data_IF_788542296676
#
_entry.id   IF_788542296676
#
_cell.length_a   1.000
_cell.length_b   1.000
_cell.length_c   1.000
_cell.angle_alpha   90.00
_cell.angle_beta   90.00
_cell.angle_gamma   90.00
#
_symmetry.space_group_name_H-M   'P 1'
#
loop_
_entity.id
_entity.type
_entity.pdbx_description
1 polymer ?
#
# COMPACT_ATOMS: atom_id res chain seq x y z
N UNK A 1 -65.76 57.91 40.30
CA UNK A 1 -65.59 56.01 40.09
C UNK A 1 -65.12 56.01 39.44
N UNK A 2 -63.89 55.91 38.85
CA UNK A 2 -63.05 54.73 38.30
C UNK A 2 -61.99 54.08 38.17
N UNK A 3 -61.53 52.81 38.90
CA UNK A 3 -60.55 52.58 38.88
C UNK A 3 -59.50 52.04 37.33
N UNK A 4 -58.55 52.28 37.36
CA UNK A 4 -57.78 52.04 36.64
C UNK A 4 -56.77 51.14 37.09
N UNK A 5 -56.89 49.49 36.17
CA UNK A 5 -56.18 48.32 35.99
C UNK A 5 -55.08 48.60 35.55
N UNK A 6 -53.65 48.89 36.17
CA UNK A 6 -52.78 49.08 35.90
C UNK A 6 -51.92 47.32 35.12
N UNK A 7 -51.46 47.07 34.25
CA UNK A 7 -51.16 45.84 34.18
C UNK A 7 -49.70 45.96 33.78
N UNK A 8 -48.94 45.16 34.18
CA UNK A 8 -47.48 44.70 34.48
C UNK A 8 -47.16 43.68 33.59
N UNK A 9 -46.57 44.27 31.99
CA UNK A 9 -46.63 43.28 31.11
C UNK A 9 -44.96 43.19 30.75
N UNK A 10 -44.13 43.66 31.65
CA UNK A 10 -43.15 43.78 31.54
C UNK A 10 -42.04 42.63 31.88
N UNK A 11 -42.01 41.88 32.89
CA UNK A 11 -41.03 40.59 33.71
C UNK A 11 -41.19 39.55 32.65
N UNK A 12 -42.41 38.96 32.12
CA UNK A 12 -42.94 38.08 31.60
C UNK A 12 -41.75 37.41 30.53
N UNK A 13 -41.87 38.54 29.68
CA UNK A 13 -40.74 38.68 28.13
C UNK A 13 -39.58 38.02 28.25
N UNK A 14 -38.75 39.02 29.76
CA UNK A 14 -37.46 38.59 29.63
C UNK A 14 -37.00 37.52 30.42
N UNK A 15 -37.85 36.81 30.81
CA UNK A 15 -37.53 35.61 32.06
C UNK A 15 -37.84 34.22 30.83
N UNK A 16 -38.80 34.41 29.69
CA UNK A 16 -39.00 34.25 27.87
C UNK A 16 -37.91 33.76 26.81
N UNK A 17 -37.09 34.93 27.06
CA UNK A 17 -35.73 35.15 25.98
C UNK A 17 -34.73 34.69 26.69
N UNK A 18 -34.66 34.69 27.80
CA UNK A 18 -33.17 34.56 28.37
C UNK A 18 -33.61 32.62 28.50
N UNK A 19 -34.20 32.11 28.75
CA UNK A 19 -34.61 30.53 28.71
C UNK A 19 -34.44 30.17 27.15
N UNK A 20 -34.96 30.99 26.31
CA UNK A 20 -34.64 30.17 24.93
C UNK A 20 -33.19 30.31 24.56
N UNK A 21 -32.43 31.59 24.74
CA UNK A 21 -31.18 31.71 24.73
C UNK A 21 -30.07 30.53 25.18
N UNK A 22 -30.84 29.94 26.71
CA UNK A 22 -29.90 29.34 27.69
C UNK A 22 -30.17 27.64 26.55
N UNK A 23 -31.12 27.52 25.98
CA UNK A 23 -31.47 26.34 25.12
C UNK A 23 -30.47 26.29 23.56
N UNK A 24 -30.53 27.23 23.09
CA UNK A 24 -30.06 27.65 21.91
C UNK A 24 -28.44 27.68 21.29
N UNK A 25 -27.88 28.30 22.92
CA UNK A 25 -26.32 28.25 22.71
C UNK A 25 -25.67 27.26 22.83
N UNK A 26 -25.99 26.04 23.65
CA UNK A 26 -25.91 24.20 23.62
C UNK A 26 -25.58 23.96 22.23
N UNK A 27 -27.02 24.02 22.37
CA UNK A 27 -27.46 23.63 20.41
C UNK A 27 -26.13 23.98 19.62
N UNK A 28 -26.64 25.24 19.39
CA UNK A 28 -25.28 26.02 18.55
C UNK A 28 -24.12 25.69 18.17
N UNK A 29 -23.53 25.24 19.68
CA UNK A 29 -22.06 24.82 20.18
C UNK A 29 -21.76 23.09 19.74
N UNK A 30 -22.27 22.48 19.88
CA UNK A 30 -22.73 20.75 19.75
C UNK A 30 -22.75 21.44 18.15
N UNK A 31 -23.69 21.99 17.41
CA UNK A 31 -23.88 21.67 15.81
C UNK A 31 -22.61 22.36 15.44
N UNK A 32 -22.22 22.97 15.67
CA UNK A 32 -20.22 23.85 15.08
C UNK A 32 -19.08 22.54 15.26
N UNK A 33 -19.31 21.81 16.33
CA UNK A 33 -18.36 20.72 16.84
C UNK A 33 -18.85 19.83 16.10
N UNK A 34 -20.14 19.24 15.62
CA UNK A 34 -20.22 18.62 14.57
C UNK A 34 -20.12 19.24 13.22
N UNK A 35 -20.09 20.23 12.81
CA UNK A 35 -19.37 20.74 11.47
C UNK A 35 -17.98 21.17 11.31
N UNK A 36 -17.06 20.55 12.25
CA UNK A 36 -15.84 20.19 12.11
C UNK A 36 -15.83 19.14 10.70
N UNK A 37 -16.41 18.94 9.71
CA UNK A 37 -15.46 18.68 8.84
C UNK A 37 -13.89 18.22 8.61
N UNK A 38 -13.41 17.23 8.95
CA UNK A 38 -12.55 17.20 8.85
C UNK A 38 -12.22 16.63 7.16
N UNK A 39 -11.67 18.04 6.88
CA UNK A 39 -11.77 18.06 5.51
C UNK A 39 -10.60 16.37 5.11
N UNK A 40 -10.87 15.55 4.70
CA UNK A 40 -9.84 14.58 4.10
C UNK A 40 -9.26 14.88 2.62
N UNK A 41 -7.89 16.12 3.66
CA UNK A 41 -7.12 16.84 2.01
C UNK A 41 -6.44 15.46 1.65
N UNK A 42 -7.15 14.94 0.09
CA UNK A 42 -6.79 14.00 -0.60
C UNK A 42 -5.24 14.45 -0.99
N UNK A 43 -4.25 13.63 -0.30
CA UNK A 43 -2.74 14.06 -0.84
C UNK A 43 -2.49 13.67 -2.45
N UNK A 44 -2.16 15.18 -2.50
CA UNK A 44 -1.47 14.90 -4.17
C UNK A 44 -0.66 14.87 -3.86
N UNK A 45 0.28 13.99 -4.71
CA UNK A 45 1.39 13.42 -5.35
C UNK A 45 1.73 13.21 -6.81
N UNK A 46 2.56 13.74 -7.15
CA UNK A 46 3.21 13.28 -8.77
C UNK A 46 4.07 11.99 -8.79
N UNK A 47 4.23 11.19 -8.33
CA UNK A 47 4.94 10.18 -8.58
C UNK A 47 3.74 9.31 -9.52
N UNK A 48 4.65 8.20 -10.18
CA UNK A 48 4.05 7.00 -11.27
C UNK A 48 3.09 6.00 -10.34
N UNK A 49 3.77 5.84 -9.56
CA UNK A 49 3.26 5.02 -8.41
C UNK A 49 3.81 4.93 -6.79
N UNK A 50 2.89 4.88 -5.96
CA UNK A 50 3.02 4.99 -4.59
C UNK A 50 2.53 4.48 -3.79
N UNK A 51 3.24 3.99 -2.47
CA UNK A 51 2.40 2.89 -1.35
C UNK A 51 3.00 3.33 0.11
N UNK A 52 2.43 3.46 1.10
CA UNK A 52 2.60 3.12 2.44
C UNK A 52 1.77 1.98 2.93
N UNK A 53 3.07 1.58 4.13
CA UNK A 53 1.98 0.23 4.82
C UNK A 53 2.66 0.63 6.09
N UNK A 54 1.74 0.06 7.14
CA UNK A 54 2.12 -0.05 8.47
C UNK A 54 3.20 -1.36 8.55
N UNK A 55 3.81 -1.47 9.04
CA UNK A 55 5.08 -2.78 9.05
C UNK A 55 4.71 -4.05 9.49
N UNK A 56 4.20 -3.52 10.83
CA UNK A 56 3.63 -4.40 11.62
C UNK A 56 2.05 -5.28 10.92
N UNK A 57 0.89 -4.64 10.59
CA UNK A 57 0.04 -5.51 10.35
C UNK A 57 -0.01 -5.60 9.08
N UNK A 58 1.09 -4.90 8.33
CA UNK A 58 0.71 -5.06 6.94
C UNK A 58 0.02 -4.24 6.08
N UNK A 59 -1.19 -3.46 6.83
CA UNK A 59 -1.80 -2.58 6.29
C UNK A 59 -1.37 -1.16 5.26
N UNK A 60 -2.45 -1.10 4.18
CA UNK A 60 -2.16 -0.33 3.20
C UNK A 60 -2.79 1.35 3.80
N UNK A 61 -1.82 2.06 4.49
CA UNK A 61 -2.09 3.55 4.64
C UNK A 61 -2.27 4.61 3.68
N UNK A 62 -1.80 3.84 2.52
CA UNK A 62 -1.47 5.33 1.23
C UNK A 62 -1.60 4.39 0.12
N UNK A 63 -2.17 4.47 -0.97
CA UNK A 63 -2.02 3.66 -2.36
C UNK A 63 -2.27 5.05 -3.07
N UNK A 64 -1.29 4.66 -4.55
CA UNK A 64 -1.77 5.51 -5.67
C UNK A 64 -1.00 4.59 -6.84
N UNK A 65 -1.60 3.52 -7.73
CA UNK A 65 -1.50 3.18 -9.00
C UNK A 65 -0.35 2.01 -8.23
N UNK A 66 -1.18 1.21 -7.18
CA UNK A 66 -0.20 0.23 -6.30
C UNK A 66 0.28 -1.05 -7.16
N UNK A 67 -0.10 -1.62 -8.00
CA UNK A 67 0.22 -2.49 -8.76
C UNK A 67 1.01 -2.30 -10.03
N UNK A 68 0.36 -1.45 -10.46
CA UNK A 68 1.43 -1.00 -11.81
C UNK A 68 2.93 -1.14 -11.81
N UNK A 69 3.49 -2.49 -12.70
CA UNK A 69 5.13 -2.40 -12.71
C UNK A 69 5.81 -1.26 -13.30
N UNK A 70 6.39 -1.06 -12.35
CA UNK A 70 7.54 0.43 -13.10
C UNK A 70 8.79 -0.28 -12.56
N UNK A 71 9.92 0.21 -13.75
CA UNK A 71 11.16 -0.25 -13.10
C UNK A 71 11.68 0.50 -12.30
N UNK A 72 12.12 -0.26 -11.15
CA UNK A 72 13.08 0.53 -9.82
C UNK A 72 13.75 1.06 -9.54
N UNK A 73 14.81 0.96 -10.89
CA UNK A 73 16.14 1.52 -10.63
C UNK A 73 16.92 0.82 -9.55
N UNK A 74 18.15 1.21 -8.48
CA UNK A 74 18.50 0.62 -7.47
C UNK A 74 17.62 0.10 -6.48
N UNK A 75 16.49 0.59 -6.20
CA UNK A 75 15.58 -0.27 -5.34
C UNK A 75 15.67 -2.09 -5.92
N UNK A 76 15.84 -2.61 -6.93
CA UNK A 76 16.08 -3.76 -7.00
C UNK A 76 17.09 -4.14 -5.97
N UNK A 77 18.12 -3.83 -5.52
CA UNK A 77 19.22 -3.86 -4.69
C UNK A 77 18.27 -4.25 -3.44
N UNK A 78 17.05 -3.82 -3.01
CA UNK A 78 16.44 -4.22 -1.52
C UNK A 78 16.35 -6.04 -1.53
N UNK A 79 15.96 -6.13 -2.72
CA UNK A 79 15.87 -7.60 -2.52
C UNK A 79 17.48 -8.58 -2.82
N UNK A 80 18.04 -8.09 -3.70
CA UNK A 80 19.48 -8.27 -3.56
C UNK A 80 19.86 -8.10 -1.98
N UNK A 81 19.57 -7.26 -1.06
CA UNK A 81 20.18 -7.46 0.02
C UNK A 81 19.56 -8.61 1.07
N UNK A 82 17.65 -8.85 0.66
CA UNK A 82 17.37 -9.75 1.09
C UNK A 82 17.74 -11.13 0.65
N UNK A 83 17.99 -11.48 -0.51
CA UNK A 83 19.01 -12.77 -1.16
C UNK A 83 20.20 -12.79 0.33
N UNK A 84 21.24 -12.04 0.22
CA UNK A 84 22.30 -11.62 0.77
C UNK A 84 22.19 -12.31 2.46
N UNK A 85 21.24 -11.87 2.57
CA UNK A 85 20.58 -11.64 4.63
C UNK A 85 19.99 -13.01 4.90
N UNK A 86 19.49 -13.52 3.75
CA UNK A 86 18.86 -15.08 4.17
C UNK A 86 20.23 -15.74 3.81
N UNK A 87 21.46 -16.18 3.35
CA UNK A 87 22.50 -16.87 3.57
C UNK A 87 23.26 -16.03 4.53
N UNK A 88 23.14 -15.34 4.93
CA UNK A 88 23.95 -14.96 6.27
C UNK A 88 23.08 -15.58 7.69
N UNK A 89 21.78 -15.84 7.20
CA UNK A 89 20.99 -16.35 8.41
C UNK A 89 20.93 -17.92 8.21
N UNK A 90 20.74 -18.46 7.42
CA UNK A 90 21.31 -19.90 7.02
C UNK A 90 22.78 -20.34 7.22
N UNK A 91 23.91 -18.97 7.13
CA UNK A 91 25.23 -19.91 7.92
C UNK A 91 26.15 -20.23 6.46
N UNK A 92 25.30 -19.94 5.64
CA UNK A 92 26.21 -20.02 4.09
C UNK A 92 27.46 -19.38 3.78
N UNK A 93 26.80 -18.00 4.55
CA UNK A 93 27.76 -16.78 4.11
C UNK A 93 28.00 -15.86 5.45
N UNK A 94 28.91 -15.15 5.80
CA UNK A 94 29.09 -15.10 6.92
C UNK A 94 29.60 -12.93 6.58
N UNK A 95 29.47 -12.23 7.71
CA UNK A 95 29.76 -10.48 7.54
C UNK A 95 31.37 -10.53 7.10
N UNK A 96 32.43 -11.49 7.51
CA UNK A 96 33.84 -11.93 8.04
C UNK A 96 34.42 -12.62 6.60
N UNK A 97 33.51 -13.21 5.93
CA UNK A 97 33.42 -13.58 4.17
C UNK A 97 34.26 -12.67 3.30
N UNK A 98 35.30 -13.01 3.16
CA UNK A 98 36.47 -12.53 2.08
C UNK A 98 35.59 -12.40 0.35
N UNK A 99 35.43 -11.67 0.09
CA UNK A 99 34.65 -11.27 -1.61
C UNK A 99 35.76 -11.16 -2.67
N UNK A 100 36.37 -12.03 -3.03
CA UNK A 100 37.41 -11.33 -4.12
C UNK A 100 37.24 -10.77 -5.33
N UNK A 101 37.56 -9.75 -5.69
CA UNK A 101 37.38 -9.06 -7.09
C UNK A 101 38.30 -9.08 -7.83
N UNK A 102 37.39 -9.76 -8.82
CA UNK A 102 38.25 -9.84 -10.47
C UNK A 102 38.31 -8.33 -11.31
N UNK A 103 39.38 -8.21 -12.51
CA UNK A 103 39.47 -7.12 -13.03
C UNK A 103 38.60 -6.28 -13.76
N UNK A 104 37.31 -7.49 -14.54
CA UNK A 104 36.18 -6.68 -14.92
C UNK A 104 35.37 -6.02 -13.69
N UNK A 105 35.32 -6.61 -12.71
CA UNK A 105 34.58 -6.22 -11.48
C UNK A 105 35.13 -5.00 -10.90
N UNK A 106 36.20 -4.50 -11.22
CA UNK A 106 37.39 -3.59 -10.32
C UNK A 106 37.15 -2.56 -11.60
N UNK A 107 37.31 -2.88 -12.81
CA UNK A 107 37.19 -1.53 -13.95
C UNK A 107 35.78 -1.18 -13.84
N UNK A 108 34.79 -2.18 -13.73
CA UNK A 108 32.98 -1.84 -13.80
C UNK A 108 32.63 -0.76 -12.45
N UNK A 109 33.54 -1.03 -11.28
CA UNK A 109 33.54 0.03 -9.59
C UNK A 109 34.22 1.48 -10.25
N UNK A 110 34.64 1.60 -11.09
CA UNK A 110 35.63 2.72 -11.88
C UNK A 110 34.68 3.32 -13.01
N UNK A 111 33.91 2.77 -13.64
CA UNK A 111 32.55 3.31 -14.67
C UNK A 111 31.90 4.94 -13.72
N UNK A 112 32.22 6.26 -13.56
CA UNK A 112 31.24 7.44 -13.50
C UNK A 112 29.75 7.23 -13.79
N UNK A 113 29.41 6.34 -14.83
CA UNK A 113 27.96 6.27 -14.99
C UNK A 113 27.34 5.33 -14.17
N UNK A 114 27.86 4.57 -13.37
CA UNK A 114 27.14 3.61 -12.17
C UNK A 114 27.40 4.53 -10.46
N UNK A 115 27.38 4.05 -9.71
CA UNK A 115 27.19 4.21 -8.21
C UNK A 115 27.95 2.82 -7.66
N UNK A 116 29.20 3.59 -7.59
CA UNK A 116 30.00 2.58 -6.62
C UNK A 116 31.15 2.90 -5.68
N UNK A 117 31.62 1.88 -4.77
CA UNK A 117 32.96 2.69 -4.38
C UNK A 117 33.98 2.03 -5.55
N UNK A 118 35.05 2.43 -5.05
CA UNK A 118 35.96 1.72 -5.70
C UNK A 118 36.66 0.34 -5.50
N UNK A 119 36.54 -0.67 -6.36
CA UNK A 119 37.57 -1.53 -6.22
C UNK A 119 38.64 -2.31 -6.72
N UNK A 120 39.93 -2.84 -6.03
CA UNK A 120 40.76 -3.21 -6.17
C UNK A 120 40.94 -4.61 -7.12
N UNK A 121 41.36 -4.63 -8.47
CA UNK A 121 41.47 -5.89 -8.59
C UNK A 121 42.62 -6.95 -8.16
N UNK A 122 42.29 -8.10 -7.70
CA UNK A 122 43.06 -8.93 -7.09
C UNK A 122 42.96 -8.73 -5.44
N UNK A 123 41.90 -7.70 -4.85
CA UNK A 123 41.95 -7.66 -3.85
C UNK A 123 40.58 -8.23 -3.49
N UNK A 124 40.67 -8.65 -1.50
CA UNK A 124 39.18 -9.16 -1.38
C UNK A 124 38.34 -8.20 -0.31
N UNK A 125 37.40 -8.17 0.14
CA UNK A 125 36.45 -7.13 0.64
C UNK A 125 35.40 -8.01 1.28
N UNK A 126 35.50 -7.75 2.82
CA UNK A 126 34.46 -8.45 3.69
C UNK A 126 33.14 -8.55 3.49
N UNK A 127 31.89 -9.17 3.42
CA UNK A 127 30.77 -9.20 2.91
C UNK A 127 30.03 -7.56 4.20
N UNK A 128 30.51 -7.33 5.20
CA UNK A 128 30.03 -6.52 5.82
C UNK A 128 30.67 -4.97 5.21
N UNK A 129 31.93 -4.79 4.71
CA UNK A 129 32.85 -3.50 3.73
C UNK A 129 31.42 -3.82 2.56
N UNK A 130 31.30 -4.94 2.07
CA UNK A 130 30.57 -4.70 0.82
C UNK A 130 28.90 -4.33 1.48
N UNK A 131 27.94 -4.66 2.46
CA UNK A 131 27.04 -4.20 2.55
C UNK A 131 26.97 -2.56 3.11
N UNK A 132 27.95 -2.34 3.52
CA UNK A 132 28.27 -1.06 3.90
C UNK A 132 28.03 -0.16 2.23
N UNK A 133 28.85 -0.29 1.70
CA UNK A 133 28.84 0.33 0.67
C UNK A 133 27.13 -0.15 -0.20
N UNK A 134 26.65 -1.41 -0.40
CA UNK A 134 25.39 -1.29 -1.38
C UNK A 134 24.15 -0.24 -0.36
N UNK A 135 24.13 -0.16 0.72
CA UNK A 135 23.00 0.67 1.35
C UNK A 135 23.48 2.25 1.28
N UNK A 136 24.66 2.73 1.60
CA UNK A 136 24.93 4.08 1.58
C UNK A 136 25.03 4.33 0.39
N UNK A 137 25.80 4.26 -0.34
CA UNK A 137 26.11 4.85 -1.96
C UNK A 137 25.95 3.98 -3.16
N UNK A 138 25.13 2.93 -2.67
CA UNK A 138 23.90 1.87 -3.53
C UNK A 138 25.16 1.35 -4.76
N UNK A 139 26.31 0.68 -4.27
CA UNK A 139 27.78 0.33 -4.93
C UNK A 139 26.91 -1.15 -6.08
N UNK A 140 26.90 -0.85 -7.20
CA UNK A 140 26.50 -1.92 -8.33
C UNK A 140 27.90 -3.13 -7.83
N UNK A 141 28.83 -2.54 -7.95
CA UNK A 141 30.25 -3.46 -8.18
C UNK A 141 30.05 -4.46 -6.72
N UNK A 142 29.66 -3.86 -5.52
CA UNK A 142 29.22 -4.31 -4.49
C UNK A 142 28.68 -6.27 -4.28
N UNK A 143 26.97 -5.57 -4.58
CA UNK A 143 26.10 -6.26 -4.98
C UNK A 143 26.19 -7.59 -5.88
N UNK A 144 26.98 -7.35 -7.36
CA UNK A 144 27.28 -8.24 -8.14
C UNK A 144 28.30 -9.08 -7.97
N UNK A 145 30.14 -8.52 -7.03
CA UNK A 145 30.91 -9.31 -6.37
C UNK A 145 30.08 -10.49 -4.88
N UNK A 146 29.19 -10.04 -4.28
CA UNK A 146 28.32 -11.17 -3.40
C UNK A 146 27.93 -11.81 -4.23
N UNK A 147 26.94 -11.44 -4.98
CA UNK A 147 26.15 -11.94 -5.93
C UNK A 147 26.70 -13.32 -6.60
N UNK A 148 27.68 -13.18 -7.44
CA UNK A 148 28.52 -14.03 -8.09
C UNK A 148 29.42 -15.00 -7.54
N UNK A 149 30.08 -14.60 -6.02
CA UNK A 149 30.48 -15.47 -4.95
C UNK A 149 29.34 -16.54 -4.22
N UNK A 150 28.06 -15.75 -4.36
CA UNK A 150 26.88 -17.08 -3.59
C UNK A 150 26.85 -18.26 -4.48
N UNK A 151 26.33 -17.74 -5.45
CA UNK A 151 25.22 -18.30 -6.85
C UNK A 151 26.56 -18.84 -8.15
N UNK A 152 27.80 -18.08 -8.31
CA UNK A 152 28.57 -18.85 -9.32
C UNK A 152 27.98 -17.52 -10.43
N UNK A 153 27.09 -16.93 -10.31
CA UNK A 153 27.08 -16.07 -11.57
C UNK A 153 26.13 -15.34 -10.98
N UNK A 154 26.04 -13.94 -11.81
CA UNK A 154 24.43 -12.43 -11.63
C UNK A 154 23.46 -13.40 -11.94
N UNK A 155 23.49 -14.08 -13.15
CA UNK A 155 22.12 -14.32 -13.44
C UNK A 155 21.31 -15.84 -12.49
N UNK A 156 22.21 -16.84 -12.10
CA UNK A 156 21.45 -17.64 -10.88
C UNK A 156 21.47 -16.36 -9.87
N UNK A 157 21.92 -15.97 -9.34
CA UNK A 157 21.56 -14.65 -7.93
C UNK A 157 20.28 -13.98 -8.46
N UNK A 158 19.89 -13.53 -9.68
CA UNK A 158 18.77 -12.84 -10.26
C UNK A 158 17.52 -14.26 -9.97
N UNK A 159 18.21 -15.19 -10.41
CA UNK A 159 16.74 -16.20 -10.04
C UNK A 159 16.39 -16.77 -8.63
N UNK A 160 17.76 -16.69 -8.33
CA UNK A 160 17.56 -16.80 -6.80
C UNK A 160 16.31 -15.49 -6.21
N UNK A 161 16.44 -14.11 -6.65
CA UNK A 161 16.34 -13.45 -6.34
C UNK A 161 14.52 -13.72 -7.03
N UNK A 162 14.21 -13.66 -8.05
CA UNK A 162 12.79 -14.20 -8.78
C UNK A 162 12.22 -15.18 -8.07
N UNK A 163 12.94 -16.34 -7.72
CA UNK A 163 12.20 -17.25 -6.57
C UNK A 163 11.43 -16.90 -5.73
N UNK A 164 12.30 -15.87 -4.78
CA UNK A 164 11.57 -15.35 -3.20
C UNK A 164 10.31 -14.26 -4.12
N UNK A 165 9.86 -13.54 -5.13
CA UNK A 165 9.26 -12.65 -5.82
C UNK A 165 8.05 -14.11 -5.95
N UNK A 166 8.09 -15.05 -6.49
CA UNK A 166 7.12 -16.10 -6.77
C UNK A 166 6.57 -16.68 -5.69
N UNK A 167 7.62 -16.77 -4.32
CA UNK A 167 7.18 -17.91 -3.45
C UNK A 167 6.33 -16.90 -2.66
N UNK A 168 6.55 -15.51 -2.79
CA UNK A 168 5.41 -14.30 -2.28
C UNK A 168 4.33 -13.93 -2.98
N UNK A 169 4.36 -14.29 -3.86
CA UNK A 169 2.95 -13.58 -4.90
C UNK A 169 3.35 -12.77 -4.82
N UNK A 170 4.45 -11.91 -5.13
CA UNK A 170 4.70 -10.68 -5.63
C UNK A 170 4.93 -10.32 -6.97
N UNK A 171 3.88 -9.20 -7.71
CA UNK A 171 4.08 -9.11 -8.87
C UNK A 171 5.53 -8.41 -9.05
N UNK A 172 6.08 -8.71 -10.03
CA UNK A 172 7.59 -8.55 -10.43
C UNK A 172 8.27 -9.58 -11.22
N UNK A 173 9.34 -9.09 -11.39
CA UNK A 173 10.70 -9.49 -12.20
C UNK A 173 11.71 -9.08 -12.66
N UNK A 174 12.97 -9.52 -12.16
CA UNK A 174 14.27 -9.00 -12.34
C UNK A 174 14.87 -9.47 -13.29
N UNK A 175 16.09 -8.86 -14.07
CA UNK A 175 16.46 -9.39 -14.84
C UNK A 175 18.58 -9.31 -14.59
N UNK A 176 18.97 -8.06 -13.63
CA UNK A 176 19.86 -7.61 -12.69
C UNK A 176 19.78 -7.72 -11.64
N UNK A 177 20.78 -7.87 -11.05
CA UNK A 177 20.66 -7.61 -9.65
C UNK A 177 20.74 -5.97 -8.92
N UNK A 178 21.14 -5.58 -10.03
CA UNK A 178 21.37 -3.70 -9.85
C UNK A 178 20.63 -2.51 -9.99
N UNK A 179 19.43 -3.51 -10.71
CA UNK A 179 18.90 -1.97 -11.07
C UNK A 179 18.60 -1.61 -11.95
N UNK A 180 20.40 -1.62 -13.01
CA UNK A 180 20.29 -0.88 -14.12
C UNK A 180 19.56 -0.86 -15.72
N UNK A 181 19.30 -2.05 -15.01
CA UNK A 181 18.51 -2.58 -16.72
C UNK A 181 16.79 -2.29 -16.17
N UNK A 182 16.41 -1.41 -17.29
CA UNK A 182 14.57 -1.08 -17.30
C UNK A 182 13.48 -2.57 -17.68
N UNK A 183 14.32 -3.53 -17.62
CA UNK A 183 13.37 -4.51 -17.72
C UNK A 183 13.02 -5.00 -16.19
N UNK A 184 14.10 -4.54 -15.35
CA UNK A 184 13.70 -5.00 -13.77
C UNK A 184 11.93 -4.27 -14.26
N UNK A 185 11.07 -5.23 -13.61
CA UNK A 185 10.18 -4.66 -13.37
C UNK A 185 9.47 -5.29 -11.67
N UNK A 186 8.56 -4.24 -11.10
CA UNK A 186 7.75 -4.15 -9.75
C UNK A 186 6.92 -3.25 -9.55
N UNK A 187 6.15 -3.49 -8.78
CA UNK A 187 4.77 -2.53 -8.15
C UNK A 187 5.34 -1.86 -7.33
N UNK A 188 4.68 -1.13 -6.56
CA UNK A 188 5.13 -0.26 -5.66
C UNK A 188 4.65 -0.93 -4.39
N UNK A 189 3.23 -1.56 -4.38
CA UNK A 189 3.18 -2.63 -3.62
C UNK A 189 4.13 -4.05 -3.43
N UNK A 190 4.28 -4.09 -4.44
CA UNK A 190 5.35 -5.70 -4.16
C UNK A 190 6.85 -5.11 -3.65
N UNK A 191 7.47 -3.39 -3.93
CA UNK A 191 8.29 -3.33 -3.62
C UNK A 191 8.25 -3.01 -1.87
N UNK A 192 7.51 -2.28 -1.54
CA UNK A 192 6.58 -2.34 -0.11
C UNK A 192 7.08 -3.55 0.54
N UNK A 193 6.18 -4.89 -0.16
CA UNK A 193 6.43 -5.82 0.52
C UNK A 193 7.73 -6.63 0.84
N UNK A 194 8.26 -6.40 -0.47
CA UNK A 194 10.09 -6.66 -0.31
C UNK A 194 10.60 -6.18 0.60
N UNK A 195 10.79 -4.62 0.95
CA UNK A 195 11.15 -3.96 1.63
C UNK A 195 10.88 -4.44 3.22
N UNK A 196 9.53 -4.77 3.43
CA UNK A 196 9.03 -4.94 4.82
C UNK A 196 9.42 -6.07 5.25
N UNK A 197 9.70 -7.20 4.04
CA UNK A 197 10.28 -8.41 4.70
C UNK A 197 11.32 -8.37 4.77
N UNK A 198 12.16 -7.69 4.08
CA UNK A 198 13.71 -7.14 4.75
C UNK A 198 13.94 -6.64 6.04
N UNK A 199 13.60 -5.85 6.51
CA UNK A 199 13.32 -5.32 7.64
C UNK A 199 13.04 -6.08 8.71
N UNK A 200 11.77 -6.98 8.58
CA UNK A 200 10.99 -7.81 9.75
C UNK A 200 11.84 -9.18 9.57
N UNK A 201 12.53 -9.83 8.47
CA UNK A 201 12.85 -11.18 8.73
C UNK A 201 14.26 -10.50 8.90
N UNK A 202 15.22 -9.77 8.67
CA UNK A 202 16.64 -9.17 8.93
C UNK A 202 16.51 -7.53 9.19
N UNK A 203 16.11 -7.10 10.49
CA UNK A 203 16.20 -6.23 11.22
C UNK A 203 18.09 -5.51 10.93
N UNK A 204 18.71 -6.29 11.06
CA UNK A 204 20.20 -6.20 11.07
C UNK A 204 20.40 -4.86 9.96
N UNK A 205 19.50 -4.86 8.83
CA UNK A 205 20.12 -4.21 7.79
C UNK A 205 20.16 -2.80 7.59
N UNK A 206 19.34 -2.64 8.50
CA UNK A 206 18.83 -0.85 9.28
C UNK A 206 19.76 -0.71 9.90
N UNK A 207 21.36 -1.02 10.49
CA UNK A 207 22.22 -0.61 10.74
C UNK A 207 23.95 -0.12 9.87
N UNK A 208 23.11 -0.88 8.50
CA UNK A 208 23.53 -0.16 7.31
C UNK A 208 22.72 0.72 6.39
N UNK A 209 21.73 0.75 6.35
CA UNK A 209 20.80 1.93 5.72
C UNK A 209 20.52 3.11 6.12
N UNK A 210 21.01 3.28 7.89
CA UNK A 210 20.83 4.38 8.65
C UNK A 210 22.21 5.01 9.37
N UNK A 211 22.74 4.70 8.03
CA UNK A 211 24.17 5.36 8.25
C UNK A 211 24.11 6.90 7.72
N UNK A 212 24.70 7.82 8.30
CA UNK A 212 24.72 8.82 7.97
C UNK A 212 26.54 9.36 7.21
N UNK A 213 27.08 8.57 7.21
CA UNK A 213 28.47 8.35 6.47
C UNK A 213 29.08 6.39 6.50
N UNK A 214 29.89 6.37 5.41
CA UNK A 214 30.53 5.38 5.36
C UNK A 214 31.86 5.39 5.31
N UNK A 215 32.94 5.14 6.03
CA UNK A 215 34.33 5.26 5.68
C UNK A 215 34.89 3.71 4.93
N UNK A 216 35.64 3.91 3.52
CA UNK A 216 35.69 2.59 3.09
C UNK A 216 37.19 3.00 2.03
N UNK A 217 37.73 2.03 2.46
CA UNK A 217 38.79 2.16 2.19
C UNK A 217 40.38 3.35 2.18
N UNK A 218 39.61 4.38 3.22
CA UNK A 218 40.36 5.28 3.38
C UNK A 218 39.71 6.90 2.89
N UNK A 219 38.54 6.57 2.21
CA UNK A 219 37.11 7.12 1.41
C UNK A 219 35.81 7.68 2.95
N UNK A 220 35.57 8.84 2.67
CA UNK A 220 34.35 8.99 3.23
C UNK A 220 33.23 9.18 2.24
N UNK A 221 32.49 8.31 2.21
CA UNK A 221 30.99 8.68 1.19
C UNK A 221 29.85 8.38 2.02
N UNK A 222 28.60 9.42 1.62
CA UNK A 222 27.64 9.76 1.98
C UNK A 222 26.23 9.67 1.68
N UNK A 223 25.29 8.89 2.26
CA UNK A 223 24.37 8.00 1.90
C UNK A 223 23.55 8.76 1.03
N UNK A 224 23.21 8.11 -0.34
CA UNK A 224 22.10 9.03 -1.25
C UNK A 224 20.65 9.21 -0.59
N UNK A 225 20.29 8.59 0.39
CA UNK A 225 18.89 8.56 1.31
C UNK A 225 18.93 10.03 1.69
N UNK A 226 18.47 11.23 1.89
CA UNK A 226 18.49 12.59 2.07
C UNK A 226 17.69 12.55 2.96
N UNK A 227 16.16 11.65 3.78
CA UNK A 227 15.47 11.52 4.99
C UNK A 227 16.49 11.08 6.04
N UNK A 228 17.58 10.89 6.24
CA UNK A 228 18.71 10.38 7.45
C UNK A 228 18.47 12.04 8.35
N UNK A 229 19.46 11.56 9.47
CA UNK A 229 19.46 13.43 10.14
C UNK A 229 20.96 13.30 9.31
N UNK A 230 20.58 14.89 9.62
CA UNK A 230 21.45 15.55 8.78
C UNK A 230 21.04 15.66 7.30
N UNK A 231 20.09 15.28 6.66
CA UNK A 231 19.80 14.85 5.43
C UNK A 231 19.27 16.26 4.80
N UNK A 232 19.25 17.01 3.87
CA UNK A 232 18.29 17.88 3.26
C UNK A 232 16.95 18.03 3.68
N UNK A 233 16.46 16.31 3.63
CA UNK A 233 15.07 16.37 3.47
C UNK A 233 14.46 15.29 5.17
N UNK A 234 15.44 15.52 5.82
CA UNK A 234 15.33 15.02 7.19
C UNK A 234 14.15 14.71 7.85
N UNK A 235 13.75 13.42 8.27
CA UNK A 235 12.67 13.29 8.37
C UNK A 235 12.49 12.30 9.91
N UNK A 236 11.81 12.38 11.02
CA UNK A 236 11.74 12.31 12.09
C UNK A 236 11.50 10.57 11.88
N UNK A 237 12.84 9.75 12.70
CA UNK A 237 12.63 8.28 12.80
C UNK A 237 12.96 7.51 11.59
N UNK A 238 13.56 8.73 10.87
CA UNK A 238 13.74 7.65 9.23
C UNK A 238 15.31 7.35 9.46
N UNK A 239 15.72 5.44 9.21
CA UNK A 239 16.25 5.04 9.36
C UNK A 239 16.90 3.77 8.03
N UNK A 240 15.82 4.64 6.73
CA UNK A 240 16.03 4.03 5.49
C UNK A 240 15.31 4.25 4.64
N UNK A 241 15.08 3.42 3.27
CA UNK A 241 15.61 2.37 3.10
C UNK A 241 16.67 2.35 1.65
N UNK A 242 16.30 2.35 0.81
CA UNK A 242 16.80 2.72 -0.73
C UNK A 242 16.57 3.58 -1.59
N UNK A 243 17.58 4.51 -2.59
CA UNK A 243 16.87 5.49 -3.78
C UNK A 243 17.18 4.63 -4.70
N UNK A 244 16.59 4.90 -5.92
CA UNK A 244 16.19 4.32 -7.27
C UNK A 244 16.23 5.68 -8.21
N UNK A 245 17.33 5.58 -9.37
CA UNK A 245 17.14 6.48 -10.14
C UNK A 245 18.31 6.11 -11.70
N UNK A 246 17.11 6.21 -12.67
CA UNK A 246 17.69 6.16 -13.84
C UNK A 246 16.66 6.74 -15.11
N UNK A 247 16.81 6.90 -16.03
CA UNK A 247 15.97 7.39 -17.51
C UNK A 247 14.77 6.95 -17.36
N UNK A 248 14.74 5.21 -17.37
CA UNK A 248 13.38 4.42 -17.28
C UNK A 248 12.54 4.58 -15.86
N UNK A 249 13.54 4.50 -15.36
CA UNK A 249 12.44 4.41 -13.65
C UNK A 249 11.73 5.92 -13.27
N UNK A 250 12.65 7.01 -13.64
CA UNK A 250 12.58 8.30 -13.01
C UNK A 250 12.73 8.44 -11.68
N UNK A 251 12.70 9.14 -11.13
CA UNK A 251 13.56 8.94 -9.07
C UNK A 251 12.76 8.22 -8.73
N UNK A 252 12.85 7.30 -7.22
CA UNK A 252 12.40 6.32 -7.07
C UNK A 252 12.84 6.30 -5.57
N UNK A 253 12.02 5.97 -4.47
CA UNK A 253 12.51 5.66 -3.07
C UNK A 253 11.54 4.70 -2.47
N UNK A 254 12.54 4.15 -1.36
CA UNK A 254 11.88 3.04 -0.67
C UNK A 254 12.33 4.29 0.62
N UNK A 255 11.23 4.45 1.60
CA UNK A 255 11.79 4.99 2.65
C UNK A 255 10.94 3.87 3.99
N UNK A 256 11.74 4.29 5.09
CA UNK A 256 11.15 3.48 6.37
C UNK A 256 11.29 4.60 7.54
N UNK A 257 10.46 5.28 8.70
CA UNK A 257 10.67 5.53 9.58
C UNK A 257 9.72 4.89 10.80
N UNK A 258 10.19 4.92 12.22
CA UNK A 258 10.23 4.38 13.36
C UNK A 258 9.31 5.81 14.05
N UNK A 259 8.25 5.67 14.42
CA UNK A 259 7.57 6.70 15.33
C UNK A 259 6.87 6.20 16.47
N UNK A 260 6.89 6.07 17.91
CA UNK A 260 6.08 5.68 18.96
C UNK A 260 5.80 3.95 18.87
N UNK A 261 7.06 3.31 18.58
CA UNK A 261 7.11 2.22 18.63
C UNK A 261 6.58 1.41 17.30
N UNK A 262 5.95 2.43 16.07
CA UNK A 262 5.29 1.81 15.21
C UNK A 262 5.92 2.22 14.07
N UNK A 263 6.42 1.29 12.99
CA UNK A 263 7.43 1.60 11.79
C UNK A 263 6.19 1.37 10.49
N UNK A 264 7.03 2.96 9.75
CA UNK A 264 5.78 2.73 8.28
C UNK A 264 7.22 2.54 7.42
N UNK A 265 6.76 1.76 6.16
CA UNK A 265 7.74 1.23 4.69
C UNK A 265 7.00 2.33 3.76
N UNK A 266 7.33 3.16 3.27
CA UNK A 266 6.88 4.01 2.35
C UNK A 266 8.05 3.40 1.04
N UNK A 267 6.51 3.63 -0.33
CA UNK A 267 7.34 3.74 -1.80
C UNK A 267 6.57 4.39 -2.80
N UNK A 268 8.07 5.53 -3.69
CA UNK A 268 7.36 6.41 -4.22
C UNK A 268 8.57 6.03 -5.50
N UNK A 269 7.91 5.44 -6.71
CA UNK A 269 8.04 5.14 -7.75
C UNK A 269 7.66 6.25 -9.22
N UNK A 270 8.86 6.42 -10.10
CA UNK A 270 8.95 7.53 -11.57
C UNK A 270 8.43 9.22 -11.20
N UNK A 271 9.07 9.11 -10.00
CA UNK A 271 9.21 10.96 -10.22
C UNK A 271 9.71 11.39 -11.01
N UNK A 272 9.56 12.55 -11.05
CA UNK A 272 10.26 13.30 -12.43
C UNK A 272 11.42 14.05 -12.00
N UNK A 273 11.78 14.41 -10.54
CA UNK A 273 12.58 14.70 -10.07
C UNK A 273 13.63 13.87 -8.40
N UNK A 274 14.95 14.01 -8.15
CA UNK A 274 15.49 13.65 -7.13
C UNK A 274 14.49 14.41 -5.97
N UNK A 275 14.28 15.49 -5.50
CA UNK A 275 13.50 15.94 -4.29
C UNK A 275 12.29 15.74 -4.64
N UNK A 276 11.30 15.68 -5.52
CA UNK A 276 10.15 15.28 -5.92
C UNK A 276 9.89 13.79 -5.03
N UNK A 277 10.60 12.79 -4.87
CA UNK A 277 10.22 11.66 -4.22
C UNK A 277 10.65 11.66 -2.90
N UNK A 278 11.28 12.57 -2.47
CA UNK A 278 11.18 12.55 -0.56
C UNK A 278 10.12 13.75 -0.13
N UNK A 279 9.78 14.82 -1.15
CA UNK A 279 8.68 15.96 -0.61
C UNK A 279 6.92 14.64 -0.95
N UNK A 280 7.21 14.08 -1.73
CA UNK A 280 5.83 12.98 -2.08
C UNK A 280 5.90 12.09 -1.16
N UNK A 281 6.89 11.46 -0.61
CA UNK A 281 7.36 10.52 0.20
C UNK A 281 6.39 11.25 1.72
N UNK A 282 7.29 11.86 2.44
CA UNK A 282 6.72 13.10 3.44
C UNK A 282 5.70 12.95 3.53
N UNK A 283 4.83 13.72 2.32
CA UNK A 283 3.41 13.94 2.47
C UNK A 283 2.79 12.39 3.00
N UNK A 284 2.92 11.86 2.11
CA UNK A 284 2.29 9.80 2.07
C UNK A 284 2.37 9.55 3.43
N UNK A 285 3.93 10.04 4.12
CA UNK A 285 4.03 9.46 5.78
C UNK A 285 3.05 10.06 6.43
N UNK A 286 3.04 11.13 6.69
CA UNK A 286 2.94 12.51 7.19
C UNK A 286 1.06 12.10 7.45
N UNK A 287 0.46 11.69 5.71
CA UNK A 287 -0.68 11.46 6.07
C UNK A 287 -1.29 10.40 6.97
N UNK A 288 -0.20 9.12 6.33
CA UNK A 288 -0.21 8.29 7.26
C UNK A 288 0.18 7.96 8.82
N UNK A 289 0.76 8.92 9.30
CA UNK A 289 0.94 9.02 10.72
C UNK A 289 -0.37 9.71 11.47
N UNK A 290 -1.50 10.51 10.84
CA UNK A 290 -1.85 11.38 10.90
C UNK A 290 -3.48 10.37 11.21
N UNK A 291 -3.25 10.00 10.06
CA UNK A 291 -4.49 8.67 10.17
C UNK A 291 -4.21 7.51 11.35
N UNK A 292 -3.33 6.94 11.23
CA UNK A 292 -2.87 6.41 12.91
C UNK A 292 -2.87 6.68 13.83
N UNK A 293 -2.94 8.66 13.69
CA UNK A 293 -3.21 8.60 15.09
C UNK A 293 -4.33 9.27 15.47
N UNK A 294 -5.35 9.57 14.32
CA UNK A 294 -7.08 9.75 14.61
C UNK A 294 -8.06 8.44 14.91
N UNK A 295 -7.11 7.20 14.09
CA UNK A 295 -7.70 6.43 15.05
C UNK A 295 -7.83 6.25 16.45
N UNK A 296 -6.16 6.30 16.85
CA UNK A 296 -6.13 6.13 18.28
C UNK A 296 -6.68 7.36 19.26
N UNK A 297 -6.83 8.55 18.99
CA UNK A 297 -7.60 9.35 19.38
C UNK A 297 -9.37 9.05 19.53
N UNK A 298 -9.30 8.32 18.65
CA UNK A 298 -11.25 8.25 18.66
C UNK A 298 -11.61 7.03 19.17
N UNK A 299 -10.61 6.31 20.31
CA UNK A 299 -10.87 4.71 20.53
C UNK A 299 -10.44 3.67 19.69
N UNK A 300 -10.37 3.95 18.77
CA UNK A 300 -10.08 2.98 17.83
C UNK A 300 -8.82 1.97 17.90
N UNK A 301 -8.83 1.55 18.71
CA UNK A 301 -7.91 0.46 18.99
C UNK A 301 -7.95 -0.35 17.76
N UNK A 302 -7.37 -0.18 16.53
CA UNK A 302 -7.22 -1.30 15.77
C UNK A 302 -6.36 -2.19 16.13
N UNK A 303 -6.58 -3.68 15.93
CA UNK A 303 -5.97 -4.77 16.83
C UNK A 303 -6.41 -5.62 17.93
N UNK A 304 -7.41 -5.67 18.41
CA UNK A 304 -7.60 -7.52 18.79
C UNK A 304 -6.48 -7.85 18.04
N UNK A 305 -5.38 -8.74 18.53
CA UNK A 305 -4.56 -9.46 18.84
C UNK A 305 -4.61 -10.66 17.89
N UNK A 306 -5.98 -10.70 17.50
CA UNK A 306 -6.05 -12.20 16.75
C UNK A 306 -6.10 -11.39 15.49
N UNK A 307 -5.14 -11.59 14.28
CA UNK A 307 -5.78 -11.22 12.85
C UNK A 307 -7.01 -11.46 12.27
N UNK A 308 -8.42 -10.85 12.54
CA UNK A 308 -9.73 -11.45 12.21
C UNK A 308 -9.70 -10.34 10.34
N UNK A 309 -10.23 -11.29 9.78
CA UNK A 309 -10.55 -10.26 8.31
C UNK A 309 -11.99 -9.97 8.79
N UNK A 310 -11.74 -8.39 7.81
CA UNK A 310 -13.20 -7.90 8.43
C UNK A 310 -13.76 -6.92 7.29
N UNK A 311 -15.22 -6.30 7.41
CA UNK A 311 -15.38 -5.72 6.55
C UNK A 311 -15.93 -4.48 6.78
N UNK A 312 -16.15 -3.57 6.24
CA UNK A 312 -16.60 -2.15 7.03
C UNK A 312 -17.36 -1.45 5.56
N UNK A 313 -19.04 -0.91 5.86
CA UNK A 313 -19.05 0.14 4.73
C UNK A 313 -17.58 1.67 4.55
N UNK A 314 -18.36 1.59 3.37
CA UNK A 314 -16.65 2.60 2.92
C UNK A 314 -17.41 3.96 2.00
N UNK A 315 -17.29 5.17 1.99
CA UNK A 315 -17.17 6.25 1.30
C UNK A 315 -16.62 6.09 0.00
N UNK A 316 -16.01 5.02 -0.35
CA UNK A 316 -15.51 4.47 -1.53
C UNK A 316 -16.88 4.23 -2.47
N UNK A 317 -16.98 4.73 -3.77
CA UNK A 317 -17.59 4.10 -4.60
C UNK A 317 -17.70 3.95 -5.78
N UNK A 318 -18.26 2.76 -6.20
CA UNK A 318 -18.07 1.80 -7.28
C UNK A 318 -19.08 1.59 -8.04
N UNK A 319 -19.29 1.89 -9.55
CA UNK A 319 -20.43 2.05 -10.16
C UNK A 319 -20.41 0.72 -11.05
N UNK A 320 -21.48 0.31 -11.33
CA UNK A 320 -21.77 -0.79 -12.58
C UNK A 320 -22.36 -0.50 -13.62
N UNK A 321 -22.03 -0.33 -14.89
CA UNK A 321 -22.83 0.48 -16.06
C UNK A 321 -23.50 1.45 -15.47
N UNK A 322 -22.96 2.60 -15.12
CA UNK A 322 -23.17 4.21 -14.60
C UNK A 322 -23.72 4.22 -13.47
N UNK A 323 -24.01 2.92 -13.11
CA UNK A 323 -25.14 2.92 -11.13
C UNK A 323 -24.39 2.34 -10.35
N UNK A 324 -24.03 3.43 -9.11
CA UNK A 324 -24.09 3.07 -8.18
C UNK A 324 -23.96 1.79 -7.43
N UNK A 325 -23.28 1.16 -6.68
CA UNK A 325 -23.67 -0.71 -6.40
C UNK A 325 -22.71 -0.02 -4.95
N UNK A 326 -23.88 -0.24 -3.59
CA UNK A 326 -23.14 -0.51 -2.32
C UNK A 326 -22.09 -1.16 -2.24
N UNK A 327 -21.04 -0.81 -1.79
CA UNK A 327 -19.65 -1.24 -1.34
C UNK A 327 -18.84 -1.23 -0.33
N UNK A 328 -18.23 -2.11 0.31
CA UNK A 328 -17.57 -2.34 1.42
C UNK A 328 -16.14 -2.38 1.40
N UNK A 329 -15.28 -2.42 1.99
CA UNK A 329 -13.96 -2.30 2.45
C UNK A 329 -13.84 -3.69 2.77
N UNK A 330 -13.06 -4.43 2.11
CA UNK A 330 -12.52 -5.93 3.19
C UNK A 330 -10.64 -5.46 3.33
N UNK A 331 -10.52 -5.33 4.43
CA UNK A 331 -8.98 -5.41 5.17
C UNK A 331 -8.43 -6.68 4.94
N UNK A 332 -7.67 -7.59 4.08
CA UNK A 332 -6.91 -8.17 4.50
C UNK A 332 -5.91 -8.41 5.57
N UNK A 333 -5.33 -9.52 5.73
CA UNK A 333 -4.20 -9.81 6.48
C UNK A 333 -3.54 -10.63 5.63
N UNK A 334 -1.99 -9.89 6.60
CA UNK A 334 -0.67 -10.85 5.90
C UNK A 334 -0.84 -12.27 5.88
N UNK A 335 -1.67 -13.31 6.80
CA UNK A 335 -1.89 -14.24 6.36
C UNK A 335 -2.81 -15.20 5.43
N UNK A 336 -3.62 -14.09 5.41
CA UNK A 336 -4.87 -14.43 3.91
C UNK A 336 -4.12 -14.17 2.28
N UNK A 337 -3.41 -13.32 2.34
CA UNK A 337 -2.78 -13.11 1.37
C UNK A 337 -3.89 -12.03 0.68
N UNK A 338 -4.71 -11.91 1.23
CA UNK A 338 -5.91 -10.57 0.35
C UNK A 338 -5.15 -9.47 0.90
N UNK A 339 -5.25 -8.62 0.25
CA UNK A 339 -4.92 -7.16 -0.07
C UNK A 339 -6.23 -6.68 0.30
N UNK A 340 -6.39 -5.57 0.96
CA UNK A 340 -7.56 -4.86 0.66
C UNK A 340 -7.71 -4.10 -0.71
N UNK A 341 -9.44 -4.74 -0.51
CA UNK A 341 -10.05 -4.76 -1.81
C UNK A 341 -11.71 -4.24 -2.23
N UNK A 342 -12.07 -3.35 -2.76
CA UNK A 342 -13.47 -3.25 -2.89
C UNK A 342 -14.49 -4.53 -3.16
N UNK A 343 -14.92 -4.66 -2.11
CA UNK A 343 -16.22 -5.85 -2.22
C UNK A 343 -17.69 -5.49 -2.59
N UNK A 344 -18.57 -6.16 -3.14
CA UNK A 344 -19.87 -5.71 -3.44
C UNK A 344 -20.21 -7.00 -2.90
N UNK A 345 -22.00 -6.89 -3.15
CA UNK A 345 -22.75 -7.82 -2.17
C UNK A 345 -24.05 -8.66 -3.17
N UNK A 346 -23.67 -10.36 -3.42
CA UNK A 346 -23.86 -10.74 -4.50
C UNK A 346 -25.47 -10.39 -5.30
N UNK A 347 -26.07 -10.44 -3.84
CA UNK A 347 -27.31 -10.37 -3.84
C UNK A 347 -28.00 -8.94 -4.29
N UNK A 348 -27.22 -7.72 -4.65
CA UNK A 348 -27.25 -6.64 -5.52
C UNK A 348 -26.82 -6.33 -6.79
N UNK A 349 -25.80 -7.40 -7.42
CA UNK A 349 -25.65 -7.50 -8.63
C UNK A 349 -27.06 -7.71 -9.41
N UNK A 350 -28.02 -8.24 -9.16
CA UNK A 350 -29.01 -8.79 -9.58
C UNK A 350 -29.70 -7.48 -10.54
N UNK A 351 -29.73 -6.42 -9.93
CA UNK A 351 -30.07 -5.04 -9.93
C UNK A 351 -29.36 -4.47 -10.98
N UNK A 352 -27.90 -4.71 -10.95
CA UNK A 352 -26.77 -4.07 -12.16
C UNK A 352 -26.96 -4.79 -13.55
N UNK A 353 -27.74 -5.43 -13.87
CA UNK A 353 -27.16 -6.41 -15.18
C UNK A 353 -26.95 -8.12 -14.87
N UNK A 354 -26.85 -8.41 -14.04
CA UNK A 354 -26.37 -10.05 -14.02
C UNK A 354 -27.69 -10.65 -13.23
N UNK A 355 -27.24 -11.97 -14.07
CA UNK A 355 -28.59 -13.11 -13.41
C UNK A 355 -27.61 -13.55 -12.46
N UNK A 356 -28.05 -13.81 -11.23
CA UNK A 356 -27.42 -14.48 -9.98
C UNK A 356 -28.52 -15.76 -9.48
N UNK A 357 -27.74 -16.66 -9.47
CA UNK A 357 -28.36 -18.19 -9.15
C UNK A 357 -27.39 -18.84 -7.82
N UNK A 358 -28.39 -19.83 -7.48
CA UNK A 358 -27.56 -20.74 -6.32
C UNK A 358 -27.69 -22.19 -6.99
N UNK A 359 -27.06 -23.28 -6.96
CA UNK A 359 -27.26 -24.37 -7.53
C UNK A 359 -26.82 -25.13 -5.88
N UNK A 360 -27.72 -25.74 -5.25
CA UNK A 360 -27.29 -26.14 -3.47
C UNK A 360 -26.93 -27.35 -3.85
N UNK A 361 -27.00 -28.53 -4.96
CA UNK A 361 -26.34 -29.47 -5.57
C UNK A 361 -24.63 -29.52 -5.52
N UNK A 362 -24.87 -28.56 -6.07
CA UNK A 362 -22.69 -28.24 -5.96
C UNK A 362 -21.87 -27.14 -5.05
N UNK A 363 -23.13 -26.56 -4.16
CA UNK A 363 -22.87 -25.16 -3.33
C UNK A 363 -21.99 -24.03 -4.67
N UNK A 364 -22.69 -23.80 -5.29
CA UNK A 364 -22.12 -22.87 -6.28
C UNK A 364 -23.51 -22.14 -6.51
N UNK A 365 -22.88 -20.84 -6.60
CA UNK A 365 -23.36 -19.21 -7.23
C UNK A 365 -23.07 -18.81 -8.68
N UNK A 366 -23.84 -18.69 -9.43
CA UNK A 366 -23.42 -18.72 -10.89
C UNK A 366 -23.55 -17.05 -11.18
N UNK A 367 -22.71 -16.50 -11.25
CA UNK A 367 -23.22 -15.16 -11.87
C UNK A 367 -22.99 -14.60 -13.54
N UNK A 368 -24.28 -14.48 -14.18
CA UNK A 368 -24.13 -14.18 -15.69
C UNK A 368 -24.31 -12.90 -15.88
N UNK A 369 -23.21 -12.12 -16.17
CA UNK A 369 -23.60 -11.06 -17.31
C UNK A 369 -24.66 -11.31 -18.49
N UNK A 370 -25.76 -10.40 -18.60
CA UNK A 370 -27.05 -10.93 -18.94
C UNK A 370 -27.42 -9.42 -19.90
N UNK A 371 -26.47 -8.82 -20.91
CA UNK A 371 -26.86 -7.79 -21.55
C UNK A 371 -28.35 -7.18 -22.06
N UNK A 372 -28.95 -8.06 -22.39
CA UNK A 372 -30.71 -7.86 -22.21
C UNK A 372 -31.28 -7.77 -21.03
N UNK A 373 -30.96 -7.51 -19.98
CA UNK A 373 -31.35 -7.77 -18.92
C UNK A 373 -31.75 -5.75 -18.49
N UNK A 374 -32.90 -5.20 -18.06
CA UNK A 374 -33.20 -4.13 -17.86
C UNK A 374 -32.30 -3.95 -16.63
N UNK A 375 -31.72 -2.87 -16.42
CA UNK A 375 -31.05 -2.11 -14.90
C UNK A 375 -32.38 -1.67 -13.71
N UNK A 376 -32.53 -2.34 -12.92
CA UNK A 376 -33.52 -2.40 -12.24
C UNK A 376 -32.75 -1.50 -10.94
N UNK A 377 -31.76 -1.10 -10.36
CA UNK A 377 -30.80 -0.04 -9.76
C UNK A 377 -31.19 1.02 -10.25
N UNK A 378 -31.99 1.81 -8.96
CA UNK A 378 -32.35 3.44 -9.27
C UNK A 378 -31.03 3.98 -9.14
N UNK A 379 -30.77 5.54 -9.31
CA UNK A 379 -30.10 6.65 -8.46
C UNK A 379 -30.22 6.89 -7.16
N UNK A 380 -30.34 6.18 -6.31
CA UNK A 380 -30.54 6.07 -4.54
C UNK A 380 -29.28 6.40 -4.40
N UNK A 381 -28.78 7.55 -4.67
CA UNK A 381 -27.61 8.04 -3.65
C UNK A 381 -27.70 7.95 -2.04
N UNK A 382 -28.56 7.67 -1.80
CA UNK A 382 -29.17 8.30 -0.38
C UNK A 382 -29.03 6.96 0.28
N UNK A 383 -29.38 5.98 0.08
CA UNK A 383 -29.91 4.54 0.77
C UNK A 383 -28.36 3.66 0.98
N UNK A 384 -27.55 3.99 0.76
CA UNK A 384 -25.84 3.36 0.93
C UNK A 384 -25.54 2.71 2.05
N UNK A 385 -26.75 3.13 3.03
CA UNK A 385 -26.21 2.57 4.55
C UNK A 385 -27.51 2.05 5.62
N UNK A 386 -27.64 0.74 5.38
CA UNK A 386 -28.48 0.10 6.34
C UNK A 386 -27.39 -0.24 7.40
N UNK A 387 -25.99 0.41 7.34
CA UNK A 387 -24.89 0.22 8.19
C UNK A 387 -24.25 1.42 8.63
N UNK A 388 -23.94 1.46 9.58
CA UNK A 388 -23.09 2.94 9.84
C UNK A 388 -21.14 2.46 8.98
N UNK A 389 -20.80 3.98 8.81
CA UNK A 389 -19.61 4.15 8.14
C UNK A 389 -18.63 3.50 8.47
N UNK A 390 -18.51 2.88 10.06
CA UNK A 390 -17.50 2.31 10.92
C UNK A 390 -18.02 1.28 11.09
N UNK A 391 -19.37 0.39 10.86
CA UNK A 391 -19.88 -0.84 11.55
C UNK A 391 -18.87 -2.17 11.04
N UNK A 392 -17.73 -2.47 11.70
CA UNK A 392 -17.02 -3.69 11.39
C UNK A 392 -18.53 -4.82 11.05
N UNK A 393 -18.41 -5.26 9.90
CA UNK A 393 -19.18 -6.53 9.29
C UNK A 393 -17.91 -7.91 9.86
N UNK A 394 -18.20 -8.53 10.66
CA UNK A 394 -17.26 -9.92 10.74
C UNK A 394 -17.87 -10.98 10.12
N UNK A 395 -16.76 -11.18 9.25
CA UNK A 395 -16.87 -12.62 8.33
C UNK A 395 -17.69 -13.84 9.28
N UNK A 396 -18.02 -14.61 8.59
CA UNK A 396 -18.70 -15.85 9.36
C UNK A 396 -17.17 -16.71 8.74
N UNK A 397 -17.36 -17.65 9.97
CA UNK A 397 -16.52 -19.28 9.64
C UNK A 397 -16.85 -20.01 8.70
N UNK A 398 -18.24 -19.48 7.81
CA UNK A 398 -18.63 -19.98 6.44
C UNK A 398 -17.73 -20.37 5.57
N UNK A 399 -17.54 -21.26 5.20
CA UNK A 399 -16.33 -20.94 3.96
C UNK A 399 -17.40 -20.89 2.50
N UNK A 400 -17.11 -19.48 2.34
CA UNK A 400 -18.05 -18.65 0.48
C UNK A 400 -18.08 -20.03 -0.18
N UNK A 401 -19.16 -20.36 -0.79
CA UNK A 401 -19.85 -21.08 -1.98
C UNK A 401 -18.89 -20.98 -3.18
N UNK A 402 -18.55 -22.25 -3.79
CA UNK A 402 -18.44 -21.48 -5.21
C UNK A 402 -18.80 -20.40 -5.96
N UNK A 403 -18.05 -19.51 -6.35
CA UNK A 403 -18.65 -18.51 -7.27
C UNK A 403 -17.68 -18.10 -8.88
N UNK A 404 -18.99 -18.86 -9.89
CA UNK A 404 -18.69 -18.68 -11.17
C UNK A 404 -19.03 -17.65 -12.08
N UNK A 405 -18.08 -17.06 -12.07
CA UNK A 405 -18.49 -16.08 -13.22
C UNK A 405 -18.14 -16.28 -14.94
N UNK A 406 -19.57 -15.57 -15.11
CA UNK A 406 -20.00 -15.84 -17.09
C UNK A 406 -20.02 -14.68 -17.42
N UNK A 407 -19.31 -14.68 -18.43
CA UNK A 407 -20.02 -13.01 -19.52
C UNK A 407 -20.56 -13.50 -20.89
N UNK A 408 -21.96 -14.21 -20.26
CA UNK A 408 -23.30 -14.32 -21.08
C UNK A 408 -23.09 -16.17 -20.47
N UNK A 409 -24.53 -16.76 -21.43
CA UNK A 409 -25.25 -17.64 -20.93
C UNK A 409 -24.28 -18.67 -21.21
N UNK A 410 -23.54 -18.90 -22.97
CA UNK A 410 -22.89 -19.87 -23.13
C UNK A 410 -21.31 -19.90 -22.78
N UNK A 411 -21.26 -19.08 -21.73
CA UNK A 411 -19.36 -19.00 -21.27
C UNK A 411 -19.51 -19.83 -20.40
N UNK A 412 -17.92 -20.56 -20.14
CA UNK A 412 -17.62 -21.60 -19.51
C UNK A 412 -17.63 -21.33 -18.46
N UNK A 413 -17.34 -19.81 -18.11
CA UNK A 413 -16.95 -18.93 -17.02
C UNK A 413 -15.76 -19.56 -16.30
N UNK A 414 -15.21 -18.17 -14.93
CA UNK A 414 -14.42 -18.63 -14.11
C UNK A 414 -14.61 -18.84 -13.01
N UNK A 415 -13.82 -19.73 -12.05
CA UNK A 415 -14.03 -19.38 -10.40
C UNK A 415 -13.77 -17.92 -9.76
N UNK A 416 -14.27 -17.30 -8.96
CA UNK A 416 -13.75 -16.21 -8.61
C UNK A 416 -12.56 -17.06 -7.55
N UNK A 417 -11.76 -15.89 -6.55
CA UNK A 417 -10.51 -16.39 -6.21
C UNK A 417 -11.04 -15.44 -4.91
N UNK A 418 -11.51 -14.48 -5.28
CA UNK A 418 -11.85 -13.37 -3.58
C UNK A 418 -13.41 -13.42 -3.16
N UNK A 419 -13.55 -14.42 -2.56
CA UNK A 419 -14.55 -14.62 -2.30
C UNK A 419 -15.11 -14.15 -1.17
N UNK A 420 -16.33 -13.81 -0.43
CA UNK A 420 -16.65 -13.32 1.17
C UNK A 420 -17.96 -14.26 1.47
N UNK A 421 -18.38 -14.51 2.76
CA UNK A 421 -19.27 -14.60 3.20
C UNK A 421 -19.77 -13.59 4.55
N UNK A 422 -20.52 -13.05 4.43
CA UNK A 422 -21.05 -11.29 4.93
C UNK A 422 -21.99 -11.28 5.93
N UNK A 423 -22.32 -12.28 6.87
CA UNK A 423 -23.54 -12.42 7.67
C UNK A 423 -24.69 -13.30 6.96
N UNK A 424 -23.91 -14.58 6.24
CA UNK A 424 -24.84 -15.43 5.52
C UNK A 424 -24.66 -14.57 4.48
N UNK A 425 -24.42 -13.76 3.82
CA UNK A 425 -24.45 -13.51 2.30
C UNK A 425 -23.49 -13.73 1.74
N UNK A 426 -23.54 -13.90 0.47
CA UNK A 426 -22.04 -14.31 -0.50
C UNK A 426 -22.03 -12.74 -0.81
N UNK A 427 -20.70 -12.32 -0.99
CA UNK A 427 -20.05 -11.05 -1.72
C UNK A 427 -18.31 -11.76 -2.10
N UNK A 428 -18.16 -10.67 -3.60
CA UNK A 428 -16.82 -10.93 -3.98
C UNK A 428 -16.36 -9.51 -4.08
N UNK A 429 -14.91 -9.66 -4.65
CA UNK A 429 -14.28 -8.39 -4.90
C UNK A 429 -14.24 -7.74 -6.02
N UNK A 430 -14.77 -6.28 -6.07
CA UNK A 430 -15.17 -5.67 -7.63
C UNK A 430 -14.07 -6.38 -8.49
N UNK A 431 -12.75 -6.07 -8.32
CA UNK A 431 -11.59 -6.60 -9.10
C UNK A 431 -11.71 -8.26 -10.09
N UNK A 432 -12.78 -8.93 -9.10
CA UNK A 432 -13.24 -10.20 -10.00
C UNK A 432 -14.46 -10.16 -11.42
N UNK A 433 -14.94 -9.01 -10.96
CA UNK A 433 -16.03 -8.52 -12.34
C UNK A 433 -14.80 -8.41 -13.77
N UNK A 434 -13.88 -8.45 -13.62
CA UNK A 434 -13.03 -8.20 -15.07
C UNK A 434 -13.24 -8.87 -16.09
N UNK A 435 -13.67 -10.67 -15.35
CA UNK A 435 -13.97 -11.11 -16.60
C UNK A 435 -15.04 -11.08 -17.30
N UNK A 436 -16.22 -10.51 -16.75
CA UNK A 436 -17.42 -10.08 -17.41
C UNK A 436 -17.30 -8.75 -17.66
N UNK A 437 -16.53 -7.67 -17.99
CA UNK A 437 -16.60 -6.21 -18.50
C UNK A 437 -15.16 -5.43 -18.17
N UNK A 438 -14.89 -4.24 -18.29
CA UNK A 438 -13.62 -3.75 -18.18
C UNK A 438 -13.39 -3.04 -16.82
N UNK A 439 -12.63 -3.25 -15.68
CA UNK A 439 -12.53 -2.40 -14.32
C UNK A 439 -11.75 -1.37 -14.71
N UNK A 440 -12.33 -0.25 -14.34
CA UNK A 440 -11.69 0.93 -14.45
C UNK A 440 -11.57 1.66 -13.14
N UNK A 441 -10.36 1.84 -12.23
CA UNK A 441 -10.02 2.85 -11.39
C UNK A 441 -9.83 4.36 -11.81
N UNK A 442 -10.55 5.54 -11.01
CA UNK A 442 -10.43 6.59 -11.55
C UNK A 442 -10.28 7.32 -10.10
N UNK A 443 -9.01 7.71 -10.25
CA UNK A 443 -7.79 8.06 -8.84
C UNK A 443 -8.78 9.46 -8.72
N UNK A 444 -8.87 10.63 -10.10
CA UNK A 444 -9.55 11.52 -9.61
C UNK A 444 -10.66 11.92 -8.70
N UNK A 445 -11.66 11.11 -8.57
CA UNK A 445 -12.83 11.01 -8.06
C UNK A 445 -13.23 10.11 -7.25
N UNK A 446 -11.57 9.24 -7.06
CA UNK A 446 -12.26 7.64 -5.61
C UNK A 446 -12.94 6.80 -6.14
N UNK A 447 -13.29 6.67 -7.26
CA UNK A 447 -14.57 5.54 -7.87
C UNK A 447 -13.77 4.49 -8.53
N UNK A 448 -14.38 3.34 -8.79
CA UNK A 448 -14.22 2.12 -9.39
C UNK A 448 -15.27 2.15 -10.34
N UNK A 449 -15.21 1.77 -11.74
CA UNK A 449 -16.03 2.00 -12.87
C UNK A 449 -16.01 0.31 -13.38
N UNK A 450 -16.72 -0.35 -13.50
CA UNK A 450 -16.91 -1.89 -14.12
C UNK A 450 -18.13 -1.50 -15.55
N UNK A 451 -17.67 -1.67 -16.49
CA UNK A 451 -18.51 -1.55 -17.95
C UNK A 451 -18.55 -3.17 -18.35
N UNK A 452 -19.70 -3.34 -17.77
CA UNK A 452 -20.03 -5.39 -18.30
C UNK A 452 -20.36 -4.52 -20.13
N UNK A 453 -19.47 -5.31 -20.85
CA UNK A 453 -19.81 -5.64 -22.27
C UNK A 453 -20.53 -5.67 -23.06
N UNK A 454 -21.31 -5.39 -23.97
CA UNK A 454 -22.68 -5.51 -24.77
C UNK A 454 -21.76 -6.27 -26.15
#
# INVERSE_FOLDING_TARGET
>A
MHKVLNYKSTSVKKSFAAKILRCFLPLTIALTVLLSSVSAYAVSISARGAFVLDSETGEALFVHNPDTPIPPASMTKILSLYVIYSHLADGSLSKDTQIPVGRALANYSRDPGYSNVYLDAGATYSVDELLGAICVVSANAAVMAIGDYLCGSEANFVDEMNNWLSAWGVNGYFVDCTGVSSRNKISPRGMATVANRLISDYPDVLNYTSLTFLNFRGYTYYPTNKMLPGGAYEYEGADGLKTGTTSAAGCCFTGTAVRNGKRLVSVVMGESSTNMRYVDTIKMMDYSWDLLSSRAANGQTYFDSTPKDYIVATDLRCFINDWEIPTFIHYGTAETNYLDCAVVMLRDLKDYGFDVSYDLATDTVTIVNNVDKDLTAGPNYGEQSQYDDEEKLELSDWEPANILLKNGPDDPGVYAERTFDINGSGAISIDELWHMGTVVWNEKYNITVVVTRY
#
